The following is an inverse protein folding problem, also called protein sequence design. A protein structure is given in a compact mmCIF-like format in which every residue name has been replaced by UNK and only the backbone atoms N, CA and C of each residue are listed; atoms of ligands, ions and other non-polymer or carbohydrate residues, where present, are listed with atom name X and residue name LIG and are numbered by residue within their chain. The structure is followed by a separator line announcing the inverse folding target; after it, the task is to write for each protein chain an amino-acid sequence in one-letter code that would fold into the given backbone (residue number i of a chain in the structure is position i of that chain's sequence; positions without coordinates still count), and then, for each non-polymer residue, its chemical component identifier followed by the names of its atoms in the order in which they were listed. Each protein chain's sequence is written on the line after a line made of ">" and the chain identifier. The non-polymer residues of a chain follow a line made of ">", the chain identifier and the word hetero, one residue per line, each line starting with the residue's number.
data_IF_211767923679
#
_entry.id   IF_211767923679
#
_cell.length_a   1.000
_cell.length_b   1.000
_cell.length_c   1.000
_cell.angle_alpha   90.00
_cell.angle_beta   90.00
_cell.angle_gamma   90.00
#
_symmetry.space_group_name_H-M   'P 1'
#
loop_
_entity.id
_entity.type
_entity.pdbx_description
1 polymer ?
#
# COMPACT_ATOMS: atom_id res chain seq x y z
N UNK A 1 -4.48 -17.20 -13.75
CA UNK A 1 -2.46 -17.16 -13.37
C UNK A 1 -2.50 -16.31 -11.86
N UNK A 2 -1.67 -17.25 -10.92
CA UNK A 2 -1.38 -16.85 -9.90
C UNK A 2 -1.44 -15.62 -9.31
N UNK A 3 -1.37 -14.72 -8.37
CA UNK A 3 -0.91 -13.46 -8.62
C UNK A 3 0.59 -13.55 -7.59
N UNK A 4 0.74 -12.26 -8.60
CA UNK A 4 2.85 -12.17 -7.93
C UNK A 4 2.52 -12.27 -6.59
N UNK A 5 3.77 -12.82 -6.00
CA UNK A 5 3.67 -12.68 -4.31
C UNK A 5 4.36 -10.66 -4.09
N UNK A 6 3.97 -11.01 -3.01
CA UNK A 6 3.92 -8.79 -2.77
C UNK A 6 5.76 -8.62 -3.06
N UNK A 7 6.47 -9.24 -2.45
CA UNK A 7 8.15 -9.00 -2.62
C UNK A 7 8.16 -8.99 -4.26
N UNK A 8 7.81 -9.31 -4.65
CA UNK A 8 8.07 -9.33 -6.80
C UNK A 8 6.65 -8.06 -6.70
N UNK A 9 5.51 -8.29 -6.47
CA UNK A 9 5.46 -6.60 -6.57
C UNK A 9 5.81 -5.66 -6.27
N UNK A 10 6.46 -5.46 -5.00
CA UNK A 10 7.39 -4.25 -4.80
C UNK A 10 8.35 -3.78 -5.49
N UNK A 11 8.88 -4.99 -5.99
CA UNK A 11 10.45 -4.68 -6.94
C UNK A 11 9.85 -4.26 -8.51
N UNK A 12 9.10 -4.64 -9.07
CA UNK A 12 8.29 -4.05 -10.27
C UNK A 12 7.98 -2.47 -9.99
N UNK A 13 7.36 -2.41 -8.66
CA UNK A 13 6.93 -0.79 -8.06
C UNK A 13 7.76 -0.13 -8.62
N UNK A 14 9.37 -0.76 -8.13
CA UNK A 14 10.43 0.00 -7.64
C UNK A 14 11.44 0.37 -8.85
N UNK A 15 11.52 -0.83 -9.80
CA UNK A 15 12.32 -0.86 -10.94
C UNK A 15 11.45 -0.27 -12.08
N UNK A 16 10.00 0.36 -12.11
CA UNK A 16 9.10 -0.02 -13.15
C UNK A 16 9.52 2.04 -13.32
N UNK A 17 8.66 2.45 -15.12
CA UNK A 17 8.78 3.85 -15.01
C UNK A 17 7.83 3.52 -15.84
N UNK A 18 7.34 5.02 -15.77
CA UNK A 18 5.89 5.31 -16.91
C UNK A 18 4.73 5.01 -16.41
N UNK A 19 3.20 4.88 -17.04
CA UNK A 19 2.69 4.41 -17.17
C UNK A 19 2.41 3.08 -16.83
N UNK A 20 1.99 2.06 -16.16
CA UNK A 20 1.96 0.75 -16.34
C UNK A 20 0.47 0.34 -15.83
N UNK A 21 -0.27 0.23 -16.71
CA UNK A 21 -1.59 0.03 -16.02
C UNK A 21 -1.83 -1.61 -15.70
N UNK A 22 -1.17 -2.41 -15.61
CA UNK A 22 -1.34 -3.78 -15.59
C UNK A 22 -0.83 -3.89 -14.01
N UNK A 23 -0.03 -3.28 -13.78
CA UNK A 23 0.72 -3.34 -12.01
C UNK A 23 0.31 -1.50 -11.57
N UNK A 24 -0.44 -1.36 -11.81
CA UNK A 24 -1.41 -0.30 -11.21
C UNK A 24 -2.75 -1.06 -10.99
N UNK A 25 -3.23 -1.80 -12.17
CA UNK A 25 -4.25 -2.49 -11.03
C UNK A 25 -4.02 -3.60 -10.54
N UNK A 26 -3.00 -4.35 -10.76
CA UNK A 26 -2.39 -5.56 -9.14
C UNK A 26 -2.11 -4.77 -8.55
N UNK A 27 -1.80 -4.23 -8.27
CA UNK A 27 -0.99 -3.09 -7.09
C UNK A 27 -2.95 -2.41 -5.77
N UNK A 28 -3.52 -2.04 -6.93
CA UNK A 28 -4.79 -1.32 -6.51
C UNK A 28 -5.59 -2.52 -6.06
N UNK A 29 -5.78 -4.13 -6.60
CA UNK A 29 -6.58 -4.52 -6.31
C UNK A 29 -5.58 -5.52 -4.50
N UNK A 30 -4.65 -5.62 -4.87
CA UNK A 30 -3.73 -6.11 -3.44
C UNK A 30 -3.75 -4.96 -2.24
N UNK A 31 -3.62 -3.85 -2.75
CA UNK A 31 -4.09 -3.09 -1.25
C UNK A 31 -5.78 -2.54 -1.02
N UNK A 32 -6.61 -2.73 -2.18
CA UNK A 32 -7.43 -2.28 -1.63
C UNK A 32 -8.59 -3.27 -1.96
N UNK A 33 -8.46 -4.38 -2.34
CA UNK A 33 -9.45 -5.82 -2.71
C UNK A 33 -10.10 -6.13 -0.77
N UNK A 34 -11.09 -6.00 -0.85
CA UNK A 34 -11.83 -6.42 1.07
C UNK A 34 -12.72 -8.00 0.88
N UNK A 35 -13.38 -8.44 1.62
CA UNK A 35 -14.06 -9.53 1.42
C UNK A 35 -15.51 -9.61 0.98
N UNK A 36 -15.95 -10.35 -0.19
CA UNK A 36 -16.81 -10.13 -0.96
C UNK A 36 -16.57 -9.02 -1.81
N UNK A 37 -15.72 -8.47 -2.35
CA UNK A 37 -15.36 -7.99 -3.92
C UNK A 37 -15.72 -8.73 -4.67
N UNK A 38 -15.80 -8.16 -5.89
CA UNK A 38 -16.03 -9.25 -6.89
C UNK A 38 -15.11 -8.36 -8.23
N UNK A 39 -13.47 -9.33 -8.18
CA UNK A 39 -12.62 -8.96 -9.22
C UNK A 39 -12.44 -9.69 -10.21
N UNK A 40 -12.43 -8.87 -11.96
CA UNK A 40 -12.53 -9.44 -13.08
C UNK A 40 -11.08 -8.95 -13.58
N UNK A 41 -10.67 -10.24 -14.24
CA UNK A 41 -9.61 -9.24 -14.85
C UNK A 41 -10.06 -9.48 -16.67
N UNK A 42 -9.91 -8.39 -17.55
CA UNK A 42 -10.26 -7.96 -18.62
C UNK A 42 -8.94 -7.27 -19.42
N UNK A 43 -8.07 -8.32 -19.76
CA UNK A 43 -7.08 -8.01 -21.12
C UNK A 43 -5.97 -8.12 -20.14
N UNK A 44 -5.67 -6.61 -19.83
CA UNK A 44 -3.64 -6.16 -19.19
C UNK A 44 -4.74 -5.83 -17.16
N UNK A 45 -6.02 -5.36 -17.37
CA UNK A 45 -6.32 -4.80 -16.26
C UNK A 45 -7.24 -5.72 -15.23
N UNK A 46 -6.92 -5.61 -13.73
CA UNK A 46 -8.11 -6.09 -12.79
C UNK A 46 -9.15 -4.98 -13.22
N UNK A 47 -10.10 -5.11 -12.97
CA UNK A 47 -11.18 -4.05 -12.76
C UNK A 47 -12.38 -4.52 -11.43
N UNK A 48 -12.49 -3.42 -11.03
CA UNK A 48 -13.82 -4.38 -9.70
C UNK A 48 -14.96 -4.07 -10.09
N UNK A 49 -16.19 -4.81 -9.37
CA UNK A 49 -17.64 -4.30 -9.67
C UNK A 49 -17.82 -4.06 -8.73
N UNK A 50 -18.83 -2.63 -8.64
CA UNK A 50 -19.32 -2.19 -7.99
C UNK A 50 -20.69 -3.23 -7.43
N UNK A 51 -20.72 -3.55 -6.24
CA UNK A 51 -22.08 -4.48 -5.89
C UNK A 51 -23.54 -3.91 -5.92
N UNK A 52 -23.61 -2.61 -5.83
CA UNK A 52 -24.64 -1.86 -6.08
C UNK A 52 -25.15 -1.78 -7.38
N UNK A 53 -24.01 -1.45 -8.19
CA UNK A 53 -23.96 -1.50 -10.08
C UNK A 53 -23.47 -2.37 -10.39
N UNK A 54 -24.24 -4.05 -11.05
CA UNK A 54 -23.77 -4.84 -11.50
C UNK A 54 -23.35 -4.80 -12.74
N UNK A 55 -23.46 -3.44 -13.36
CA UNK A 55 -23.15 -3.12 -14.84
C UNK A 55 -21.58 -2.24 -14.62
N UNK A 56 -21.35 -1.45 -13.50
CA UNK A 56 -20.35 -0.68 -13.64
C UNK A 56 -18.73 -1.06 -13.43
N UNK A 57 -17.72 -0.71 -13.87
CA UNK A 57 -16.66 -1.62 -13.15
C UNK A 57 -15.75 -0.28 -13.20
N UNK A 58 -14.79 -0.47 -11.97
CA UNK A 58 -14.17 0.46 -11.62
C UNK A 58 -12.84 -0.06 -12.08
N UNK A 59 -11.85 0.65 -12.70
CA UNK A 59 -10.28 0.75 -12.92
C UNK A 59 -9.66 1.59 -12.10
N UNK A 60 -8.13 1.05 -11.69
CA UNK A 60 -6.85 1.14 -11.10
C UNK A 60 -7.11 2.82 -11.22
N UNK A 61 -6.92 3.84 -10.31
CA UNK A 61 -6.32 5.39 -10.60
C UNK A 61 -4.49 5.22 -11.00
N UNK A 62 -4.29 6.41 -12.01
CA UNK A 62 -3.07 6.57 -12.44
C UNK A 62 -2.11 6.67 -10.80
N UNK A 63 -2.20 5.72 -9.91
CA UNK A 63 -1.41 5.51 -9.04
C UNK A 63 0.32 5.69 -8.66
N UNK A 64 0.62 5.49 -9.97
CA UNK A 64 2.32 5.25 -10.13
C UNK A 64 2.52 6.01 -10.55
N UNK A 65 1.79 7.28 -11.12
CA UNK A 65 2.26 8.11 -12.15
C UNK A 65 1.47 9.34 -11.74
N UNK A 66 0.71 9.51 -10.90
CA UNK A 66 0.06 10.64 -10.31
C UNK A 66 0.18 10.63 -9.05
N UNK A 67 0.72 11.71 -8.33
CA UNK A 67 1.02 11.58 -6.68
C UNK A 67 -0.44 11.91 -5.78
N UNK A 68 -0.86 12.71 -6.55
CA UNK A 68 -2.11 12.79 -5.77
C UNK A 68 -3.00 11.56 -5.64
N UNK A 69 -3.21 10.87 -6.92
CA UNK A 69 -3.83 9.24 -6.40
C UNK A 69 -3.02 8.57 -5.78
N UNK A 70 -1.80 8.06 -5.33
CA UNK A 70 -0.76 7.57 -4.55
C UNK A 70 -1.30 7.84 -3.12
N UNK A 71 -1.28 9.53 -3.15
CA UNK A 71 -1.84 9.69 -1.63
C UNK A 71 -2.91 9.93 -1.11
N UNK A 72 -3.82 9.61 -2.51
CA UNK A 72 -5.36 9.15 -2.07
C UNK A 72 -5.77 7.48 -1.71
N UNK A 73 -4.73 7.03 -2.54
CA UNK A 73 -4.42 5.25 -2.49
C UNK A 73 -4.21 4.85 -0.60
N UNK A 74 -2.85 5.63 -0.09
CA UNK A 74 -2.27 6.00 0.96
C UNK A 74 -3.40 6.01 2.07
N UNK A 75 -4.28 7.39 2.07
CA UNK A 75 -4.66 7.88 3.09
C UNK A 75 -6.50 6.50 2.91
N UNK A 76 -7.11 5.69 1.94
CA UNK A 76 -7.82 4.99 2.02
C UNK A 76 -6.95 3.23 2.32
N UNK A 77 -6.05 2.86 2.29
CA UNK A 77 -5.46 1.57 2.82
C UNK A 77 -4.81 1.74 4.49
N UNK A 78 -4.40 2.74 4.60
CA UNK A 78 -3.74 3.13 6.00
C UNK A 78 -4.12 4.09 6.52
N UNK A 79 -5.39 4.38 7.10
CA UNK A 79 -5.72 4.97 7.87
C UNK A 79 -5.65 5.38 9.26
N UNK A 80 -4.82 6.49 9.75
CA UNK A 80 -4.17 7.14 10.84
C UNK A 80 -3.07 6.71 10.59
N UNK A 81 -2.13 6.43 9.52
CA UNK A 81 -0.64 6.40 9.44
C UNK A 81 -0.16 7.75 8.63
N UNK A 82 0.88 8.59 9.11
CA UNK A 82 1.33 9.48 8.69
C UNK A 82 2.46 9.02 7.42
N UNK A 83 2.38 9.47 6.49
CA UNK A 83 3.75 9.95 5.51
C UNK A 83 4.49 11.36 5.08
N UNK A 84 5.71 10.95 4.92
CA UNK A 84 6.48 11.91 4.48
C UNK A 84 7.30 11.71 3.42
N UNK A 85 7.55 13.02 2.47
CA UNK A 85 8.29 12.30 1.37
C UNK A 85 9.12 13.90 0.87
N UNK A 86 9.54 13.90 -0.31
CA UNK A 86 9.84 14.82 -1.24
C UNK A 86 10.94 14.63 -2.39
N UNK A 87 10.92 15.65 -3.46
CA UNK A 87 11.75 15.29 -4.81
C UNK A 87 13.12 16.09 -4.88
N UNK A 88 13.85 15.73 -5.24
CA UNK A 88 15.29 16.26 -5.34
C UNK A 88 15.50 16.02 -6.63
N UNK A 89 16.86 16.78 -7.60
CA UNK A 89 17.25 16.16 -8.68
C UNK A 89 17.53 14.67 -9.15
N UNK A 90 18.04 14.04 -7.46
CA UNK A 90 18.50 12.61 -7.53
C UNK A 90 18.25 11.60 -7.39
N UNK A 91 16.83 12.28 -6.56
CA UNK A 91 15.69 10.90 -5.67
C UNK A 91 14.95 11.59 -5.64
N UNK A 92 13.76 10.92 -5.60
CA UNK A 92 12.31 10.90 -4.52
C UNK A 92 12.70 9.68 -3.20
N UNK A 93 11.56 10.27 -2.52
CA UNK A 93 11.35 9.27 -1.53
C UNK A 93 10.39 9.54 -0.20
N UNK A 94 9.73 8.28 0.12
CA UNK A 94 8.77 8.39 0.91
C UNK A 94 9.49 7.62 1.72
N UNK A 95 8.54 7.73 3.35
CA UNK A 95 8.53 7.20 4.50
C UNK A 95 7.14 7.39 5.15
N UNK A 96 6.62 5.69 5.69
CA UNK A 96 5.19 5.86 6.59
C UNK A 96 5.55 5.36 7.84
N UNK A 97 5.15 5.58 8.87
CA UNK A 97 5.26 4.98 10.11
C UNK A 97 3.82 5.62 10.80
N UNK A 98 3.31 4.26 12.14
CA UNK A 98 1.83 4.80 12.66
C UNK A 98 1.73 6.12 13.17
N UNK A 99 1.00 6.65 13.15
CA UNK A 99 0.46 8.35 13.37
C UNK A 99 -0.32 8.04 15.19
N UNK A 100 0.85 7.67 15.99
CA UNK A 100 -0.07 7.45 17.62
C UNK A 100 -0.21 8.59 18.19
N UNK A 101 -0.05 9.85 17.44
CA UNK A 101 -0.55 11.47 17.49
C UNK A 101 -2.49 11.74 16.71
N UNK A 102 -2.66 10.57 16.16
CA UNK A 102 -3.52 10.60 15.42
C UNK A 102 -5.02 10.51 16.42
N UNK A 103 -6.07 11.51 16.40
CA UNK A 103 -7.21 11.42 17.03
C UNK A 103 -8.32 10.33 17.18
N UNK A 104 -8.30 10.20 16.05
CA UNK A 104 -9.31 8.76 15.83
C UNK A 104 -8.21 7.44 15.75
N UNK A 105 -7.29 7.58 15.79
CA UNK A 105 -6.41 6.00 15.58
C UNK A 105 -5.20 5.76 16.55
N UNK A 106 -4.96 6.76 17.33
CA UNK A 106 -3.98 7.00 18.36
C UNK A 106 -4.00 5.53 18.99
N UNK A 107 -4.70 5.07 19.56
CA UNK A 107 -5.10 4.12 20.18
C UNK A 107 -5.20 2.69 19.63
N UNK A 108 -5.71 2.52 18.81
CA UNK A 108 -5.67 0.96 18.17
C UNK A 108 -4.00 1.40 17.37
N UNK A 109 -3.49 2.30 17.00
CA UNK A 109 -1.96 1.86 16.48
C UNK A 109 -1.44 1.70 17.61
N UNK A 110 -1.23 2.42 19.12
CA UNK A 110 -0.21 2.35 19.87
C UNK A 110 -0.66 0.19 20.31
N UNK A 111 -1.92 -0.04 20.11
CA UNK A 111 -2.24 -1.34 20.48
C UNK A 111 -1.43 -2.44 19.18
N UNK A 112 -1.83 -1.95 17.90
CA UNK A 112 -1.31 -3.16 17.12
C UNK A 112 0.10 -2.55 16.22
N UNK A 113 0.81 -1.61 16.67
CA UNK A 113 1.95 -0.67 16.24
C UNK A 113 2.65 -0.19 17.35
N UNK A 114 3.18 -0.77 18.19
CA UNK A 114 3.73 0.02 19.46
C UNK A 114 4.86 0.66 19.57
N UNK A 115 5.33 2.12 20.04
CA UNK A 115 6.18 2.72 19.73
C UNK A 115 7.37 2.74 19.80
N UNK A 116 7.63 1.54 20.91
CA UNK A 116 8.78 1.01 21.74
C UNK A 116 9.67 0.23 20.32
N UNK A 117 8.85 -0.21 19.17
CA UNK A 117 9.56 -1.17 18.27
C UNK A 117 10.20 0.05 17.77
N UNK A 118 11.43 -0.88 16.87
CA UNK A 118 12.51 0.44 16.47
C UNK A 118 11.67 0.71 14.47
N UNK A 119 11.29 -0.66 14.16
CA UNK A 119 10.69 -0.22 12.72
C UNK A 119 9.80 0.80 12.35
N UNK A 120 8.60 0.86 13.92
CA UNK A 120 7.71 1.50 13.48
C UNK A 120 8.12 2.82 13.74
N UNK A 121 9.17 3.18 14.82
CA UNK A 121 9.98 4.73 15.45
C UNK A 121 10.44 5.06 13.96
N UNK A 122 11.64 4.80 13.40
CA UNK A 122 12.07 4.94 12.44
C UNK A 122 11.60 4.92 10.93
N UNK A 123 10.24 4.23 10.53
CA UNK A 123 9.34 4.62 9.73
C UNK A 123 10.11 3.65 8.86
N UNK A 124 9.04 2.80 7.55
CA UNK A 124 9.18 2.34 6.60
C UNK A 124 9.61 3.80 5.68
N UNK A 125 10.97 3.20 5.08
CA UNK A 125 11.67 4.71 3.83
C UNK A 125 11.51 3.81 2.75
N UNK A 126 11.48 4.38 1.94
CA UNK A 126 11.70 3.77 0.05
C UNK A 126 12.01 5.17 -0.41
N UNK A 127 13.41 5.07 -1.16
CA UNK A 127 14.07 6.05 -1.83
C UNK A 127 14.40 5.45 -3.32
N UNK A 128 13.69 5.87 -4.38
CA UNK A 128 13.95 5.78 -5.91
C UNK A 128 14.77 6.58 -6.78
N UNK A 129 15.46 6.53 -7.87
CA UNK A 129 15.72 7.31 -8.94
C UNK A 129 15.60 6.97 -10.22
N UNK A 130 15.26 8.17 -11.16
CA UNK A 130 15.94 9.44 -10.67
C UNK A 130 14.49 10.22 -9.98
N UNK A 131 14.97 11.18 -9.62
CA UNK A 131 14.17 12.05 -8.86
C UNK A 131 13.13 12.90 -10.34
N UNK A 132 11.92 12.55 -9.62
CA UNK A 132 10.18 13.09 -10.17
C UNK A 132 8.94 12.80 -9.26
N UNK A 133 8.16 13.67 -9.60
CA UNK A 133 6.70 13.56 -8.73
C UNK A 133 6.14 12.00 -9.08
N UNK A 134 6.34 11.59 -10.51
CA UNK A 134 5.80 10.10 -11.20
C UNK A 134 6.88 9.21 -10.02
N UNK A 135 8.63 9.25 -9.82
CA UNK A 135 8.89 8.81 -8.51
C UNK A 135 8.59 8.74 -7.50
N UNK A 136 8.22 9.93 -7.00
CA UNK A 136 7.70 9.67 -5.54
C UNK A 136 5.93 9.12 -5.58
N UNK A 137 5.26 9.22 -6.65
CA UNK A 137 4.48 8.28 -6.59
C UNK A 137 4.12 6.80 -6.38
N UNK A 138 5.67 6.16 -7.31
CA UNK A 138 5.76 5.18 -7.22
C UNK A 138 6.89 5.07 -5.66
N UNK A 139 7.95 5.80 -5.01
CA UNK A 139 8.32 5.31 -3.99
C UNK A 139 7.45 5.24 -2.71
N UNK A 140 6.13 5.81 -2.52
CA UNK A 140 4.82 6.61 -1.57
C UNK A 140 4.39 4.97 -1.82
N UNK A 141 3.97 4.40 -2.83
CA UNK A 141 3.06 2.79 -3.26
C UNK A 141 4.18 1.83 -2.81
N UNK A 142 5.32 2.13 -2.93
CA UNK A 142 6.14 0.54 -2.34
C UNK A 142 6.49 1.05 -0.95
N UNK A 143 6.34 2.07 -0.34
CA UNK A 143 6.52 2.48 1.43
C UNK A 143 5.00 1.17 1.59
N UNK A 144 4.08 1.86 0.77
CA UNK A 144 2.52 1.02 1.09
C UNK A 144 2.68 -0.52 1.34
N UNK A 145 3.03 -0.99 0.24
CA UNK A 145 3.16 -2.35 -0.08
C UNK A 145 4.33 -2.76 0.95
N UNK A 146 5.32 -2.54 1.27
CA UNK A 146 6.11 -3.06 1.99
C UNK A 146 5.44 -3.01 3.90
N UNK A 147 4.53 -1.29 3.71
CA UNK A 147 3.74 -1.75 5.25
C UNK A 147 2.54 -2.72 5.31
N UNK A 148 2.04 -3.08 4.64
CA UNK A 148 0.88 -4.07 3.89
C UNK A 148 1.69 -5.48 4.07
N UNK A 149 3.06 -5.80 3.66
CA UNK A 149 3.61 -6.48 4.04
C UNK A 149 4.10 -7.21 5.62
N UNK A 150 4.17 -6.25 6.04
CA UNK A 150 4.63 -6.11 7.43
C UNK A 150 3.37 -6.65 8.74
N UNK A 151 2.12 -5.49 7.99
CA UNK A 151 1.09 -5.94 8.63
C UNK A 151 0.58 -7.40 8.65
N UNK A 152 0.57 -7.95 7.59
CA UNK A 152 -0.24 -9.10 7.18
C UNK A 152 0.85 -10.43 7.63
N UNK A 153 2.15 -10.30 7.99
CA UNK A 153 3.04 -11.39 8.81
C UNK A 153 2.63 -11.42 10.49
N UNK A 154 2.50 -10.30 10.95
CA UNK A 154 1.90 -10.01 12.35
C UNK A 154 0.84 -10.76 12.58
N UNK A 155 -0.42 -10.62 11.75
CA UNK A 155 -1.95 -11.31 11.88
C UNK A 155 -1.89 -12.79 11.73
N UNK A 156 -0.80 -13.67 11.21
CA UNK A 156 -0.26 -14.58 10.73
C UNK A 156 0.56 -15.21 12.73
N UNK A 157 1.04 -14.63 13.23
CA UNK A 157 1.64 -14.91 14.17
C UNK A 157 0.45 -14.72 15.71
N UNK A 158 -0.41 -14.32 15.53
CA UNK A 158 -1.47 -14.40 16.53
C UNK A 158 -2.32 -15.01 16.71
N UNK A 159 -2.55 -15.81 14.96
CA UNK A 159 -3.46 -16.54 15.59
C UNK A 159 -2.86 -18.14 16.39
N UNK A 160 -1.80 -18.51 16.23
CA UNK A 160 -1.09 -19.47 17.32
C UNK A 160 -0.67 -19.23 18.29
N UNK A 161 -1.61 -18.30 19.13
CA UNK A 161 -1.56 -18.09 20.42
C UNK A 161 -3.03 -18.30 21.38
N UNK A 162 -3.50 -18.45 20.50
CA UNK A 162 -5.01 -18.59 21.29
C UNK A 162 -5.33 -19.89 21.20
N UNK A 163 -4.87 -21.24 21.20
CA UNK A 163 -4.81 -22.56 21.17
C UNK A 163 -4.52 -23.85 22.44
N UNK A 164 -3.55 -22.76 23.59
CA UNK A 164 -3.22 -23.19 24.89
C UNK A 164 -3.83 -22.43 25.76
N UNK A 165 -5.07 -22.55 26.71
CA UNK A 165 -5.16 -22.38 27.73
C UNK A 165 -6.74 -23.75 27.93
N UNK A 166 -5.64 -24.86 28.79
CA UNK A 166 -6.88 -25.85 29.39
C UNK A 166 -8.13 -25.50 30.17
#
# INVERSE_FOLDING_TARGET
>A
MSSPSLSSLISRVEEGRGPDVELESLVWRVLVAKEGDVWVQFEDRWLRRDPKDLVAYDSAPAILTSFDAAVALFREVLPGWWWRGGTCWVSSEARICPDHGSPEHALRLHREFPPEIDVWNEGLEVELRPGSDETLARALIAAVLRVRAIVSCKGCEQTDVQQEQP
#
